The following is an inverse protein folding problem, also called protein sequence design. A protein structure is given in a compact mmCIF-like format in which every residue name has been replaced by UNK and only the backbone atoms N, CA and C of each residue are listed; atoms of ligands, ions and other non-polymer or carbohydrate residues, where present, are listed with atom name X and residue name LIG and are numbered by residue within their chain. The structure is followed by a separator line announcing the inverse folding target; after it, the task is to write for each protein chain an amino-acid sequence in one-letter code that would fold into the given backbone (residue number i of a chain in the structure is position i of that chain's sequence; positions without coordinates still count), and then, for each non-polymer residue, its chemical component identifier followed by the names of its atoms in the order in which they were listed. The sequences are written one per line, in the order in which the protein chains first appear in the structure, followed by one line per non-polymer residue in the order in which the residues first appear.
data_IF_802679384468
#
_entry.id   IF_802679384468
#
_cell.length_a   1.000
_cell.length_b   1.000
_cell.length_c   1.000
_cell.angle_alpha   90.00
_cell.angle_beta   90.00
_cell.angle_gamma   90.00
#
_symmetry.space_group_name_H-M   'P 1'
#
loop_
_entity.id
_entity.type
_entity.pdbx_description
1 polymer ?
#
# COMPACT_ATOMS: atom_id res chain seq x y z
N UNK A 1 19.50 -16.96 8.27
CA UNK A 1 19.74 -18.15 7.04
C UNK A 1 18.74 -18.70 5.88
N UNK A 2 19.14 -19.19 5.03
CA UNK A 2 17.84 -19.41 3.91
C UNK A 2 17.60 -20.90 4.20
N UNK A 3 16.32 -21.66 4.36
CA UNK A 3 16.33 -22.85 4.43
C UNK A 3 17.06 -23.71 3.38
N UNK A 4 17.76 -24.75 4.59
CA UNK A 4 18.67 -25.76 3.84
C UNK A 4 18.02 -26.61 3.16
N UNK A 5 16.58 -26.77 3.08
CA UNK A 5 16.09 -27.40 1.80
C UNK A 5 14.41 -26.25 1.19
N UNK A 6 15.09 -26.11 -0.05
CA UNK A 6 14.82 -25.14 -0.93
C UNK A 6 13.85 -26.92 -2.16
N UNK A 7 12.91 -27.43 -1.90
CA UNK A 7 12.35 -28.41 -3.25
C UNK A 7 12.44 -28.09 -4.26
N UNK A 8 12.47 -26.82 -5.07
CA UNK A 8 12.40 -26.44 -5.94
C UNK A 8 13.92 -26.13 -6.86
N UNK A 9 15.45 -26.50 -6.38
CA UNK A 9 16.34 -26.74 -6.38
C UNK A 9 17.01 -28.32 -6.77
N UNK A 10 17.19 -27.99 -8.08
CA UNK A 10 17.86 -29.40 -8.60
C UNK A 10 18.77 -29.85 -8.36
N UNK A 11 18.70 -31.24 -8.01
CA UNK A 11 19.76 -31.90 -7.28
C UNK A 11 20.77 -32.21 -7.37
N UNK A 12 21.45 -31.44 -8.96
CA UNK A 12 23.32 -31.38 -9.25
C UNK A 12 23.40 -29.63 -9.02
N UNK A 13 22.50 -29.11 -8.36
CA UNK A 13 22.86 -27.81 -7.89
C UNK A 13 23.02 -27.65 -6.25
N UNK A 14 22.40 -28.29 -5.72
CA UNK A 14 22.34 -28.93 -4.23
C UNK A 14 23.81 -29.88 -4.02
N UNK A 15 24.04 -31.03 -4.77
CA UNK A 15 24.99 -31.83 -4.51
C UNK A 15 26.46 -30.89 -4.37
N UNK A 16 27.28 -31.02 -3.35
CA UNK A 16 29.04 -30.25 -2.98
C UNK A 16 29.19 -30.96 -4.09
N UNK A 17 30.06 -30.44 -4.97
CA UNK A 17 30.97 -31.42 -5.51
C UNK A 17 32.39 -31.74 -4.46
N UNK A 18 33.35 -33.19 -4.61
CA UNK A 18 34.11 -33.47 -3.83
C UNK A 18 35.07 -32.85 -3.64
N UNK A 19 35.93 -31.80 -4.67
CA UNK A 19 36.61 -31.15 -4.29
C UNK A 19 36.54 -29.89 -3.10
N UNK A 20 35.42 -29.92 -2.95
CA UNK A 20 35.10 -28.70 -1.95
C UNK A 20 34.90 -29.25 -0.76
N UNK A 21 34.96 -30.32 -0.60
CA UNK A 21 34.43 -30.74 0.92
C UNK A 21 35.55 -30.68 2.05
N UNK A 22 36.78 -30.77 1.07
CA UNK A 22 37.83 -31.27 2.02
C UNK A 22 38.66 -29.71 2.49
N UNK A 23 38.17 -28.80 2.19
CA UNK A 23 38.94 -27.24 2.81
C UNK A 23 37.46 -26.38 3.84
N UNK A 24 36.53 -26.91 3.76
CA UNK A 24 35.86 -26.34 4.56
C UNK A 24 34.28 -27.19 5.63
N UNK A 25 34.19 -27.68 6.53
CA UNK A 25 33.40 -28.22 7.31
C UNK A 25 32.13 -27.17 7.76
N UNK A 26 31.32 -26.94 7.31
CA UNK A 26 29.97 -26.11 7.47
C UNK A 26 28.86 -26.69 7.12
N UNK A 27 27.77 -26.52 7.80
CA UNK A 27 26.13 -26.64 7.41
C UNK A 27 25.69 -25.94 6.17
N UNK A 28 26.27 -25.34 5.65
CA UNK A 28 25.57 -24.74 4.48
C UNK A 28 25.27 -25.03 3.11
N UNK A 29 24.63 -25.93 2.09
CA UNK A 29 24.71 -26.70 1.16
C UNK A 29 24.99 -25.71 0.22
N UNK A 30 24.63 -24.59 -0.44
CA UNK A 30 25.15 -24.10 -1.21
C UNK A 30 26.26 -22.53 -1.18
N UNK A 31 27.53 -23.12 -0.14
CA UNK A 31 28.33 -22.68 0.09
C UNK A 31 29.57 -22.28 -1.60
N UNK A 32 29.68 -23.68 -1.62
CA UNK A 32 30.34 -24.23 -2.92
C UNK A 32 30.04 -22.80 -4.43
N UNK A 33 28.53 -22.17 -4.38
CA UNK A 33 28.07 -21.22 -5.14
C UNK A 33 28.48 -19.92 -4.88
N UNK A 34 28.39 -19.71 -3.71
CA UNK A 34 29.00 -18.20 -3.46
C UNK A 34 30.84 -17.84 -3.61
N UNK A 35 30.30 -16.75 -3.87
CA UNK A 35 32.16 -16.40 -4.02
C UNK A 35 32.98 -16.25 -2.97
N UNK A 36 32.12 -15.62 -1.69
CA UNK A 36 32.03 -15.15 -0.17
C UNK A 36 31.12 -16.65 0.65
N UNK A 37 31.93 -17.40 1.20
CA UNK A 37 31.02 -18.66 1.81
C UNK A 37 30.43 -18.16 3.10
N UNK A 38 31.21 -17.16 3.55
CA UNK A 38 29.92 -16.50 4.94
C UNK A 38 29.13 -15.41 4.80
N UNK A 39 29.21 -14.73 3.26
CA UNK A 39 28.11 -13.61 2.82
C UNK A 39 27.00 -14.18 2.85
N UNK A 40 26.40 -13.32 3.42
CA UNK A 40 24.63 -13.49 3.01
C UNK A 40 24.30 -13.12 1.86
N UNK A 41 23.69 -14.00 0.99
CA UNK A 41 23.04 -13.40 -0.73
C UNK A 41 22.94 -12.19 -0.42
N UNK A 42 23.46 -11.66 -1.61
CA UNK A 42 22.86 -10.31 -1.42
C UNK A 42 21.70 -10.24 -1.96
N UNK A 43 21.11 -8.94 -0.89
CA UNK A 43 19.84 -8.92 -1.25
C UNK A 43 19.35 -8.56 -2.41
N UNK A 44 18.22 -8.52 -3.54
CA UNK A 44 18.01 -7.84 -4.83
C UNK A 44 17.27 -7.07 -4.38
N UNK A 45 18.16 -5.73 -3.70
CA UNK A 45 17.63 -4.29 -4.18
C UNK A 45 18.54 -3.81 -5.22
N UNK A 46 18.85 -2.84 -5.40
CA UNK A 46 19.85 -2.01 -6.77
C UNK A 46 20.81 -1.98 -5.53
N UNK A 47 21.86 -1.90 -6.48
CA UNK A 47 22.89 -1.31 -5.39
C UNK A 47 23.60 -0.27 -6.35
N UNK A 48 23.71 0.28 -5.23
CA UNK A 48 24.87 2.05 -5.31
C UNK A 48 26.12 2.08 -6.93
N UNK A 49 26.30 2.49 -7.73
CA UNK A 49 27.51 3.01 -8.54
C UNK A 49 29.12 2.44 -7.42
N UNK A 50 29.95 1.98 -7.90
CA UNK A 50 31.36 1.65 -7.21
C UNK A 50 31.89 3.10 -7.30
N UNK A 51 31.30 4.37 -7.73
CA UNK A 51 31.80 5.16 -8.13
C UNK A 51 32.58 5.81 -8.87
N UNK A 52 33.70 6.58 -9.30
CA UNK A 52 35.29 7.06 -10.27
C UNK A 52 35.61 7.01 -9.85
N UNK A 53 37.16 6.19 -9.84
CA UNK A 53 38.15 6.56 -9.71
C UNK A 53 39.65 6.13 -11.00
N UNK A 54 39.50 7.47 -11.01
CA UNK A 54 40.70 7.90 -12.57
C UNK A 54 42.18 7.32 -12.20
N UNK A 55 42.48 7.01 -10.71
CA UNK A 55 43.87 6.73 -10.29
C UNK A 55 44.04 5.30 -10.76
N UNK A 56 43.61 4.04 -11.36
CA UNK A 56 43.68 3.23 -11.83
C UNK A 56 44.12 2.20 -11.38
N UNK A 57 43.78 2.33 -9.68
CA UNK A 57 44.28 1.73 -8.67
C UNK A 57 44.14 0.18 -8.25
N UNK A 58 42.41 0.17 -9.30
CA UNK A 58 41.52 -0.86 -9.01
C UNK A 58 42.18 -1.90 -10.58
N UNK A 59 42.60 -3.13 -10.50
CA UNK A 59 42.92 -4.06 -11.53
C UNK A 59 41.55 -4.15 -12.51
N UNK A 60 40.02 -3.94 -12.07
CA UNK A 60 39.23 -4.00 -12.86
C UNK A 60 38.73 -2.96 -13.66
N UNK A 61 38.83 -1.56 -13.23
CA UNK A 61 38.77 -0.19 -13.51
C UNK A 61 39.24 -0.21 -15.01
N UNK A 62 40.37 -0.57 -15.00
CA UNK A 62 42.01 -0.42 -16.07
C UNK A 62 40.93 -1.60 -17.13
N UNK A 63 40.37 -2.37 -17.10
CA UNK A 63 39.76 -3.34 -18.16
C UNK A 63 38.53 -3.20 -18.69
N UNK A 64 37.63 -2.20 -17.53
CA UNK A 64 36.15 -1.99 -18.07
C UNK A 64 36.20 -1.43 -19.10
N UNK A 65 34.77 -1.61 -19.91
CA UNK A 65 34.78 -1.54 -21.66
C UNK A 65 34.41 0.16 -21.89
N UNK A 66 33.40 0.47 -20.19
CA UNK A 66 33.25 2.18 -19.90
C UNK A 66 34.12 2.87 -19.67
N UNK A 67 34.84 2.74 -18.84
CA UNK A 67 36.60 3.36 -18.51
C UNK A 67 37.03 3.50 -19.39
N UNK A 68 37.77 2.02 -20.42
CA UNK A 68 38.89 2.91 -21.48
C UNK A 68 38.02 3.67 -22.44
N UNK A 69 36.73 3.93 -22.18
CA UNK A 69 36.09 4.89 -23.05
C UNK A 69 35.37 6.45 -22.80
N UNK A 70 35.77 6.34 -21.46
CA UNK A 70 35.08 7.40 -20.99
C UNK A 70 35.44 8.91 -21.56
N UNK A 71 34.65 9.60 -22.00
CA UNK A 71 35.14 11.02 -22.61
C UNK A 71 35.72 11.49 -21.69
N UNK A 72 35.30 12.17 -20.24
CA UNK A 72 35.69 12.29 -19.24
C UNK A 72 36.60 12.09 -18.32
N UNK A 73 37.45 11.38 -18.94
CA UNK A 73 38.30 10.47 -18.50
C UNK A 73 39.55 11.49 -17.80
N UNK A 74 39.97 11.75 -16.77
CA UNK A 74 41.04 12.80 -16.33
C UNK A 74 40.68 14.25 -16.29
N UNK A 75 38.81 14.72 -15.94
CA UNK A 75 38.10 15.72 -16.23
C UNK A 75 38.72 16.59 -14.79
N UNK A 76 38.95 18.31 -15.40
CA UNK A 76 39.52 18.69 -14.11
C UNK A 76 38.11 19.35 -13.69
N UNK A 77 37.71 19.52 -12.52
CA UNK A 77 36.65 20.56 -11.95
C UNK A 77 36.86 21.92 -11.88
N UNK A 78 38.29 22.49 -12.06
CA UNK A 78 38.29 23.75 -12.68
C UNK A 78 38.00 24.20 -14.34
N UNK A 79 37.41 23.23 -14.77
CA UNK A 79 37.21 23.81 -16.02
C UNK A 79 35.38 23.91 -16.10
N UNK A 80 34.96 23.53 -14.87
CA UNK A 80 33.40 23.55 -14.31
C UNK A 80 33.33 24.87 -13.75
N UNK A 81 34.43 25.55 -13.15
CA UNK A 81 34.26 26.97 -12.45
C UNK A 81 34.16 28.03 -13.42
N UNK A 82 34.93 27.57 -14.54
CA UNK A 82 34.81 29.12 -15.79
C UNK A 82 33.89 29.03 -16.30
N UNK A 83 32.73 27.97 -16.47
CA UNK A 83 31.68 27.87 -16.94
C UNK A 83 30.55 28.52 -15.94
N UNK A 84 30.76 28.54 -14.48
CA UNK A 84 29.80 28.95 -14.31
C UNK A 84 30.36 30.19 -13.82
N UNK A 85 31.64 30.53 -13.74
CA UNK A 85 31.81 32.16 -14.26
C UNK A 85 31.25 32.87 -15.26
N UNK A 86 31.63 32.21 -16.38
CA UNK A 86 30.59 32.88 -17.64
C UNK A 86 29.26 32.79 -17.21
N UNK A 87 28.52 32.17 -16.78
CA UNK A 87 26.99 31.59 -16.14
C UNK A 87 26.48 32.79 -15.73
N UNK A 88 27.58 33.28 -14.43
CA UNK A 88 27.79 34.49 -13.39
C UNK A 88 27.53 35.81 -14.16
N UNK A 89 28.51 36.37 -15.08
CA UNK A 89 28.45 37.08 -16.31
C UNK A 89 27.40 37.45 -16.56
N UNK A 90 26.93 36.38 -18.05
CA UNK A 90 25.32 36.14 -18.33
C UNK A 90 24.21 36.62 -17.49
N UNK A 91 24.08 35.93 -16.26
CA UNK A 91 23.31 36.32 -15.05
C UNK A 91 23.14 37.85 -14.84
N UNK A 92 24.59 38.38 -14.68
CA UNK A 92 24.61 39.71 -14.31
C UNK A 92 24.61 40.81 -15.50
N UNK A 93 24.50 40.42 -16.86
CA UNK A 93 23.89 41.62 -18.08
C UNK A 93 22.61 41.13 -18.26
N UNK A 94 21.98 39.97 -18.31
CA UNK A 94 20.92 39.86 -17.92
C UNK A 94 19.45 40.57 -17.28
N UNK A 95 20.01 40.66 -15.80
CA UNK A 95 19.35 41.32 -15.18
C UNK A 95 19.02 42.81 -15.58
N UNK A 96 17.51 43.20 -15.68
CA UNK A 96 17.36 44.38 -16.11
C UNK A 96 18.23 45.28 -15.17
N UNK A 97 19.54 46.27 -15.47
CA UNK A 97 19.55 47.63 -14.94
C UNK A 97 17.73 47.92 -14.35
N UNK A 98 17.71 47.84 -13.26
CA UNK A 98 16.91 48.90 -12.59
C UNK A 98 17.55 50.19 -12.43
N UNK A 99 16.77 50.87 -13.49
CA UNK A 99 17.66 52.70 -13.94
C UNK A 99 16.52 53.24 -12.81
N UNK A 100 16.77 53.67 -11.81
CA UNK A 100 15.97 54.31 -10.51
C UNK A 100 14.74 55.45 -11.42
N UNK A 101 14.86 55.65 -12.69
CA UNK A 101 14.21 56.55 -13.58
C UNK A 101 13.12 55.90 -14.12
N UNK A 102 12.58 54.85 -14.55
CA UNK A 102 11.42 54.79 -15.11
C UNK A 102 10.62 53.92 -14.81
N UNK A 103 10.06 53.78 -13.64
CA UNK A 103 9.03 52.96 -12.69
C UNK A 103 7.72 53.38 -13.49
N UNK A 104 7.35 53.95 -14.43
CA UNK A 104 6.10 54.75 -15.25
C UNK A 104 4.93 53.61 -15.85
N UNK A 105 5.66 52.41 -16.36
CA UNK A 105 4.97 51.58 -17.27
C UNK A 105 4.86 49.97 -16.35
N UNK A 106 4.82 50.10 -15.19
CA UNK A 106 4.93 48.75 -13.86
C UNK A 106 3.37 48.90 -13.02
N UNK A 107 2.56 50.29 -12.97
CA UNK A 107 1.44 50.74 -12.43
C UNK A 107 0.47 49.94 -12.54
N UNK A 108 0.27 49.85 -14.32
CA UNK A 108 -1.88 49.68 -14.69
C UNK A 108 -1.77 48.11 -14.57
N UNK A 109 -0.60 47.18 -15.34
CA UNK A 109 -0.86 46.00 -14.74
C UNK A 109 -1.55 45.83 -13.68
N UNK A 110 -0.65 45.71 -12.54
CA UNK A 110 -0.54 45.62 -10.91
C UNK A 110 -2.47 45.87 -10.43
N UNK A 111 -2.61 46.69 -10.69
CA UNK A 111 -4.38 47.45 -10.42
C UNK A 111 -5.14 46.25 -10.90
N UNK A 112 -4.95 46.20 -12.12
CA UNK A 112 -5.44 45.24 -13.20
C UNK A 112 -5.71 43.54 -12.42
N UNK A 113 -4.88 43.34 -12.09
CA UNK A 113 -4.42 42.03 -11.44
C UNK A 113 -5.10 42.08 -9.82
N UNK A 114 -4.82 42.89 -9.00
CA UNK A 114 -5.50 43.51 -7.99
C UNK A 114 -7.30 43.49 -8.18
N UNK A 115 -7.51 43.78 -8.69
CA UNK A 115 -9.05 43.67 -9.10
C UNK A 115 -9.68 42.51 -9.81
N UNK A 116 -8.84 41.86 -10.44
CA UNK A 116 -9.06 40.51 -11.08
C UNK A 116 -8.63 39.54 -9.71
N UNK A 117 -8.37 39.85 -8.51
CA UNK A 117 -8.13 38.84 -7.44
C UNK A 117 -6.71 38.26 -7.54
N UNK A 118 -5.69 38.38 -8.33
CA UNK A 118 -4.73 37.34 -8.79
C UNK A 118 -3.55 38.10 -8.07
N UNK A 119 -3.03 37.31 -6.55
CA UNK A 119 -2.15 38.44 -5.89
C UNK A 119 -0.61 37.90 -6.78
N UNK A 120 0.03 39.17 -6.93
CA UNK A 120 1.67 38.44 -7.19
C UNK A 120 2.52 37.40 -6.63
N UNK A 121 1.58 36.63 -5.55
CA UNK A 121 2.39 35.60 -5.45
C UNK A 121 2.21 34.46 -6.05
N UNK A 122 0.80 34.72 -7.17
CA UNK A 122 0.73 33.57 -7.80
C UNK A 122 1.36 33.47 -8.95
N UNK A 123 1.81 34.16 -9.63
CA UNK A 123 2.45 34.62 -10.39
C UNK A 123 4.10 34.50 -10.47
N UNK A 124 4.92 34.40 -8.76
CA UNK A 124 6.14 34.47 -8.64
C UNK A 124 6.32 32.27 -9.03
N UNK A 125 5.17 31.84 -8.84
CA UNK A 125 5.09 30.40 -9.19
C UNK A 125 5.28 30.06 -10.87
N UNK A 126 6.11 30.54 -11.57
CA UNK A 126 6.22 30.01 -12.73
C UNK A 126 5.87 28.74 -13.73
N UNK A 127 4.45 28.97 -13.60
CA UNK A 127 4.10 27.44 -13.74
C UNK A 127 2.89 28.08 -15.17
N UNK A 128 3.35 29.20 -15.93
CA UNK A 128 2.44 28.60 -17.24
C UNK A 128 2.76 27.62 -18.39
N UNK A 129 2.37 26.57 -17.93
CA UNK A 129 2.50 25.28 -18.74
C UNK A 129 1.28 25.55 -19.74
N UNK A 130 1.91 25.06 -20.77
CA UNK A 130 1.34 25.56 -22.33
C UNK A 130 0.02 24.58 -22.12
N UNK A 131 -1.36 24.83 -22.32
CA UNK A 131 -2.58 24.07 -21.95
C UNK A 131 -2.47 23.01 -23.25
N UNK A 132 -1.36 22.68 -24.43
CA UNK A 132 -1.73 21.16 -24.79
C UNK A 132 -0.26 20.75 -24.51
N UNK A 133 0.65 21.37 -23.72
CA UNK A 133 1.86 20.23 -23.10
C UNK A 133 1.52 20.05 -21.93
N UNK A 134 0.20 19.84 -21.29
CA UNK A 134 -0.17 19.08 -19.77
C UNK A 134 0.54 17.85 -19.87
N UNK A 135 1.43 17.78 -19.21
CA UNK A 135 1.79 16.25 -18.79
C UNK A 135 0.22 15.69 -18.19
N UNK A 136 0.04 14.78 -17.97
CA UNK A 136 -1.20 13.81 -17.84
C UNK A 136 -0.69 13.71 -15.98
N UNK A 137 0.56 13.75 -15.42
CA UNK A 137 0.65 13.96 -14.49
C UNK A 137 0.54 15.00 -13.97
N UNK A 138 -0.72 15.57 -12.85
CA UNK A 138 -0.83 16.64 -11.54
C UNK A 138 0.17 16.15 -11.00
N UNK A 139 0.88 17.94 -11.04
CA UNK A 139 2.00 18.32 -10.11
C UNK A 139 2.01 18.68 -8.51
N UNK A 140 0.12 18.70 -8.27
CA UNK A 140 -0.33 18.59 -6.87
C UNK A 140 -0.12 17.83 -6.23
N UNK A 141 -0.17 16.40 -6.55
CA UNK A 141 -0.65 14.79 -5.88
C UNK A 141 0.85 14.50 -5.76
N UNK A 142 1.70 15.03 -4.57
CA UNK A 142 2.52 13.75 -4.32
C UNK A 142 2.56 12.45 -4.42
N UNK A 143 3.34 11.56 -4.78
CA UNK A 143 3.06 10.03 -5.12
C UNK A 143 3.31 9.22 -3.71
N UNK A 144 2.58 8.26 -3.30
CA UNK A 144 2.91 7.75 -1.88
C UNK A 144 4.39 6.72 -1.65
N UNK A 145 5.42 7.00 -2.64
CA UNK A 145 6.14 6.24 -2.15
C UNK A 145 7.44 7.37 -2.28
N UNK A 146 7.08 8.70 -2.58
CA UNK A 146 7.58 9.58 -2.03
C UNK A 146 7.56 10.51 -0.82
N UNK A 147 5.98 9.98 -0.21
CA UNK A 147 6.15 10.48 1.32
C UNK A 147 6.35 9.43 2.02
N UNK A 148 6.93 8.27 1.22
CA UNK A 148 7.60 7.29 2.52
C UNK A 148 9.23 7.38 2.03
N UNK A 149 9.95 7.79 1.30
CA UNK A 149 11.14 7.76 0.98
C UNK A 149 12.19 7.31 2.54
N UNK A 150 12.07 7.65 3.36
CA UNK A 150 12.55 7.41 4.74
C UNK A 150 11.88 6.06 5.34
N UNK A 151 10.59 5.09 4.88
CA UNK A 151 9.82 4.58 5.58
C UNK A 151 10.22 3.46 5.12
N UNK A 152 10.85 2.77 4.85
CA UNK A 152 11.31 0.96 4.29
C UNK A 152 13.08 0.72 3.34
N UNK A 153 13.91 0.37 3.73
CA UNK A 153 14.96 -0.48 2.99
C UNK A 153 14.02 -1.53 1.82
N UNK A 154 14.05 -1.20 0.57
CA UNK A 154 13.72 -2.28 -0.31
C UNK A 154 12.36 -1.53 -1.53
N UNK A 155 11.79 -0.45 -1.63
CA UNK A 155 11.47 -0.33 -2.28
C UNK A 155 9.80 -0.52 -2.95
N UNK A 156 9.45 -1.71 -1.74
CA UNK A 156 8.34 -1.74 -2.11
C UNK A 156 7.41 -1.19 -0.55
N UNK A 157 6.52 -0.03 -1.46
CA UNK A 157 5.40 0.69 -0.92
C UNK A 157 4.14 -0.70 -0.01
N UNK A 158 4.11 -1.11 0.90
CA UNK A 158 3.29 -1.62 1.99
C UNK A 158 2.20 -0.28 2.13
N UNK A 159 1.50 -0.01 1.73
CA UNK A 159 -0.27 0.57 1.47
C UNK A 159 -0.35 0.19 3.07
N UNK A 160 -0.71 0.69 4.27
CA UNK A 160 -0.90 0.70 5.15
C UNK A 160 0.12 0.73 6.65
N UNK A 161 1.41 0.06 6.06
CA UNK A 161 2.08 0.16 7.49
C UNK A 161 2.93 1.63 7.25
N UNK A 162 3.36 1.87 6.37
CA UNK A 162 3.60 3.68 5.88
C UNK A 162 2.96 4.37 5.73
N UNK A 163 1.00 4.23 5.43
CA UNK A 163 -0.29 4.94 5.05
C UNK A 163 -0.31 5.24 6.44
N UNK A 164 -0.99 6.33 6.86
CA UNK A 164 -2.58 6.98 7.83
C UNK A 164 -3.39 5.73 7.89
N UNK A 165 -3.71 4.69 6.47
CA UNK A 165 -4.77 4.00 6.85
C UNK A 165 -4.27 2.60 7.19
N UNK A 166 -4.26 2.07 8.51
CA UNK A 166 -3.51 1.19 9.78
C UNK A 166 -4.52 -0.08 9.08
N UNK A 167 -3.45 -0.99 8.70
CA UNK A 167 -3.65 -2.31 8.64
C UNK A 167 -3.80 -3.25 9.99
N UNK A 168 -4.65 -4.15 10.01
CA UNK A 168 -5.15 -4.86 11.52
C UNK A 168 -4.74 -6.12 11.41
N UNK A 169 -3.33 -6.55 10.42
CA UNK A 169 -2.67 -8.02 10.54
C UNK A 169 -1.30 -7.29 10.39
N UNK A 170 -0.53 -7.87 11.03
CA UNK A 170 1.66 -7.75 11.01
C UNK A 170 1.90 -8.48 10.27
N UNK A 171 1.24 -9.93 10.50
CA UNK A 171 2.20 -10.69 9.93
C UNK A 171 1.92 -11.70 8.24
N UNK A 172 0.75 -11.22 7.68
CA UNK A 172 0.70 -11.89 5.81
C UNK A 172 -0.34 -11.50 5.17
N UNK A 173 -1.66 -10.55 5.95
CA UNK A 173 -2.27 -10.05 4.72
C UNK A 173 -2.53 -8.71 5.03
N UNK A 174 -2.63 -7.58 3.86
CA UNK A 174 -2.96 -6.26 3.15
C UNK A 174 -4.57 -6.42 3.91
N UNK A 175 -4.85 -6.25 4.84
CA UNK A 175 -6.10 -6.18 5.55
C UNK A 175 -6.62 -4.76 6.03
N UNK A 176 -7.04 -3.65 4.86
CA UNK A 176 -7.36 -2.71 5.15
C UNK A 176 -8.72 -2.00 6.35
N UNK A 177 -8.28 -1.14 7.74
CA UNK A 177 -8.85 -1.17 8.38
C UNK A 177 -10.51 -0.93 8.01
N UNK A 178 -11.36 -1.69 8.65
CA UNK A 178 -12.90 -1.28 8.18
C UNK A 178 -13.00 -0.26 8.90
N UNK A 179 -14.02 0.74 7.77
CA UNK A 179 -14.07 1.82 7.88
C UNK A 179 -15.21 1.94 8.66
N UNK A 180 -15.99 2.95 8.93
CA UNK A 180 -17.16 3.15 10.13
C UNK A 180 -18.35 2.59 9.49
N UNK A 181 -18.79 2.73 8.41
CA UNK A 181 -19.53 2.14 7.04
C UNK A 181 -19.49 0.70 6.98
N UNK A 182 -18.42 0.12 6.58
CA UNK A 182 -18.15 -1.13 6.61
C UNK A 182 -18.03 -2.13 8.07
N UNK A 183 -17.69 -1.28 9.18
CA UNK A 183 -18.06 -1.83 10.72
C UNK A 183 -19.52 -2.24 10.61
N UNK A 184 -20.65 -1.09 10.47
CA UNK A 184 -21.98 -1.29 10.55
C UNK A 184 -22.75 -2.64 9.81
N UNK A 185 -22.34 -2.25 8.47
CA UNK A 185 -22.11 -3.37 7.46
C UNK A 185 -21.88 -5.04 7.74
N UNK A 186 -20.81 -4.76 8.08
CA UNK A 186 -20.70 -6.14 8.85
C UNK A 186 -21.14 -7.01 9.66
N UNK A 187 -21.66 -6.19 10.86
CA UNK A 187 -22.28 -6.28 12.07
C UNK A 187 -24.14 -6.67 11.52
N UNK A 188 -24.37 -5.93 10.41
CA UNK A 188 -25.99 -5.93 9.83
C UNK A 188 -25.73 -7.78 9.19
N UNK A 189 -24.76 -7.90 8.37
CA UNK A 189 -24.59 -9.44 7.43
C UNK A 189 -24.31 -10.23 8.90
N UNK A 190 -23.66 -10.44 9.71
CA UNK A 190 -23.39 -11.05 10.75
C UNK A 190 -24.94 -11.63 11.46
N UNK A 191 -25.57 -10.21 11.83
CA UNK A 191 -26.90 -10.43 12.40
C UNK A 191 -28.21 -10.67 11.15
N UNK A 192 -27.67 -10.87 10.22
CA UNK A 192 -28.55 -11.79 8.94
C UNK A 192 -27.78 -13.16 8.41
N UNK A 193 -27.07 -13.55 8.97
CA UNK A 193 -26.60 -15.12 9.30
C UNK A 193 -27.18 -15.60 10.50
N UNK A 194 -27.11 -14.79 11.53
CA UNK A 194 -27.31 -15.48 12.71
C UNK A 194 -29.06 -15.39 12.82
N UNK A 195 -29.88 -14.66 11.91
CA UNK A 195 -31.46 -15.22 12.04
C UNK A 195 -31.16 -16.10 10.88
N UNK A 196 -30.58 -16.47 9.82
CA UNK A 196 -31.10 -17.04 8.77
C UNK A 196 -29.96 -18.42 9.45
N UNK A 197 -29.53 -18.76 10.32
CA UNK A 197 -29.19 -20.11 10.86
C UNK A 197 -30.27 -20.24 11.80
N UNK A 198 -30.97 -19.35 12.68
CA UNK A 198 -32.34 -19.61 13.54
C UNK A 198 -33.68 -20.20 12.80
N UNK A 199 -33.76 -19.73 11.63
CA UNK A 199 -35.05 -19.75 10.27
C UNK A 199 -34.31 -21.79 9.70
N UNK A 200 -33.31 -22.06 10.16
CA UNK A 200 -33.05 -23.40 9.26
C UNK A 200 -33.19 -24.04 10.66
N UNK A 201 -32.90 -23.95 11.80
CA UNK A 201 -32.81 -24.93 12.74
C UNK A 201 -34.16 -24.93 13.18
N UNK A 202 -34.93 -23.79 12.93
CA UNK A 202 -36.55 -24.20 13.01
C UNK A 202 -37.36 -24.90 12.16
N UNK A 203 -36.62 -24.93 11.05
CA UNK A 203 -37.44 -25.74 9.69
C UNK A 203 -36.87 -26.73 9.50
N UNK A 204 -36.24 -27.21 10.01
CA UNK A 204 -35.34 -28.12 10.31
C UNK A 204 -36.21 -29.54 11.65
N UNK A 205 -36.24 -28.35 12.47
CA UNK A 205 -36.76 -29.40 13.26
C UNK A 205 -38.73 -29.29 12.58
N UNK A 206 -38.84 -28.70 12.40
CA UNK A 206 -40.38 -28.48 11.99
C UNK A 206 -40.57 -30.52 10.47
N UNK A 207 -39.65 -30.40 9.98
CA UNK A 207 -39.43 -31.30 8.88
C UNK A 207 -39.00 -32.73 10.04
N UNK A 208 -37.89 -32.89 10.75
CA UNK A 208 -38.25 -33.62 11.26
C UNK A 208 -39.09 -34.23 12.36
N UNK A 209 -39.50 -33.39 12.82
CA UNK A 209 -41.23 -33.91 13.24
C UNK A 209 -41.93 -34.02 12.73
N UNK A 210 -41.89 -33.44 11.33
CA UNK A 210 -43.13 -33.78 10.08
C UNK A 210 -42.44 -35.79 9.78
N UNK A 211 -41.24 -35.92 9.40
CA UNK A 211 -40.80 -36.82 9.56
C UNK A 211 -40.48 -38.14 10.35
N UNK A 212 -40.76 -37.52 12.04
CA UNK A 212 -41.36 -39.05 12.63
C UNK A 212 -42.92 -39.34 12.75
N UNK A 213 -43.53 -37.98 12.54
CA UNK A 213 -44.83 -38.40 12.12
C UNK A 213 -45.69 -39.15 11.21
N UNK A 214 -44.81 -38.77 9.85
CA UNK A 214 -44.92 -39.75 8.81
C UNK A 214 -45.40 -41.07 8.63
N UNK A 215 -43.45 -41.20 9.79
CA UNK A 215 -43.50 -42.58 10.33
C UNK A 215 -44.33 -43.64 10.68
N UNK A 216 -45.12 -42.94 11.34
CA UNK A 216 -46.28 -43.47 12.07
C UNK A 216 -47.69 -43.66 11.61
N UNK A 217 -47.90 -43.18 10.28
CA UNK A 217 -49.08 -43.12 9.45
C UNK A 217 -48.50 -43.85 7.86
N UNK A 218 -48.75 -45.30 7.49
CA UNK A 218 -48.38 -46.12 6.47
C UNK A 218 -49.15 -45.46 5.21
N UNK A 219 -50.04 -44.38 4.93
CA UNK A 219 -50.50 -43.71 3.69
C UNK A 219 -49.49 -42.41 3.68
N UNK A 220 -48.69 -42.06 4.57
CA UNK A 220 -48.47 -40.46 4.22
C UNK A 220 -47.63 -40.48 2.70
N UNK A 221 -47.91 -39.20 2.03
CA UNK A 221 -47.04 -39.07 1.27
C UNK A 221 -45.39 -38.34 0.88
N UNK A 222 -44.78 -38.40 -0.08
CA UNK A 222 -43.18 -38.36 0.09
C UNK A 222 -42.52 -36.81 0.47
N UNK A 223 -42.86 -36.24 1.44
CA UNK A 223 -42.47 -34.94 1.71
C UNK A 223 -41.04 -34.82 1.46
N UNK A 224 -40.91 -33.13 0.58
CA UNK A 224 -39.36 -32.79 0.17
C UNK A 224 -39.07 -32.41 1.58
N UNK A 225 -37.43 -33.46 1.76
CA UNK A 225 -36.88 -32.98 3.33
C UNK A 225 -36.07 -31.67 3.18
N UNK A 226 -35.73 -31.07 2.28
CA UNK A 226 -35.10 -29.75 2.21
C UNK A 226 -35.99 -28.35 2.57
N UNK A 227 -35.04 -27.46 3.55
CA UNK A 227 -35.09 -26.63 3.90
C UNK A 227 -35.40 -25.21 3.22
N UNK A 228 -36.60 -24.74 2.92
CA UNK A 228 -36.90 -23.95 2.16
C UNK A 228 -36.02 -22.24 2.34
N UNK A 229 -35.61 -22.11 1.55
CA UNK A 229 -35.07 -20.85 1.43
C UNK A 229 -35.76 -19.57 1.77
N UNK A 230 -35.17 -18.49 2.75
CA UNK A 230 -36.13 -17.26 2.47
C UNK A 230 -34.66 -16.12 2.62
N UNK A 231 -35.23 -15.76 1.34
CA UNK A 231 -34.93 -14.48 0.76
C UNK A 231 -34.40 -12.59 1.86
N UNK A 232 -35.52 -13.13 2.57
CA UNK A 232 -35.39 -12.04 3.95
C UNK A 232 -34.68 -11.73 4.65
N UNK A 233 -33.83 -12.84 4.72
CA UNK A 233 -32.70 -13.03 5.61
C UNK A 233 -31.58 -13.08 4.93
N UNK A 234 -31.34 -12.27 3.76
CA UNK A 234 -29.80 -12.08 3.25
C UNK A 234 -29.83 -10.14 2.72
N UNK A 235 -28.58 -9.94 3.27
CA UNK A 235 -28.42 -8.68 3.18
C UNK A 235 -27.95 -8.17 1.76
N UNK A 236 -27.96 -9.01 1.02
CA UNK A 236 -27.74 -8.50 -0.63
C UNK A 236 -29.20 -8.52 -1.27
N UNK A 237 -30.00 -9.77 -0.79
CA UNK A 237 -31.66 -10.01 -1.65
C UNK A 237 -32.47 -8.87 -1.07
N UNK A 238 -32.49 -8.60 0.21
CA UNK A 238 -33.42 -7.60 0.75
C UNK A 238 -32.68 -6.80 1.86
N UNK A 239 -31.71 -5.56 1.18
CA UNK A 239 -30.91 -4.94 2.45
C UNK A 239 -31.58 -4.43 3.29
N UNK A 240 -32.98 -3.18 2.84
CA UNK A 240 -34.03 -2.77 3.71
C UNK A 240 -34.02 -3.55 4.63
N UNK A 241 -34.74 -4.21 4.37
CA UNK A 241 -35.72 -5.20 5.12
C UNK A 241 -34.81 -5.59 6.59
N UNK A 242 -33.54 -6.21 5.90
CA UNK A 242 -32.43 -6.13 6.61
C UNK A 242 -32.27 -5.28 7.85
N UNK A 243 -31.73 -4.15 7.68
CA UNK A 243 -31.66 -2.84 8.27
C UNK A 243 -32.39 -2.52 9.27
N UNK A 244 -34.07 -2.82 8.80
CA UNK A 244 -35.09 -2.62 9.41
C UNK A 244 -35.25 -3.55 11.15
N UNK A 245 -34.70 -4.75 10.40
CA UNK A 245 -34.80 -5.51 11.18
C UNK A 245 -33.94 -5.65 12.54
N UNK A 246 -32.76 -5.25 11.81
CA UNK A 246 -31.70 -5.01 12.78
C UNK A 246 -31.87 -3.73 13.65
N UNK A 247 -32.41 -2.47 12.96
CA UNK A 247 -32.79 -1.14 13.91
C UNK A 247 -33.89 -1.67 14.74
N UNK A 248 -34.96 -2.60 14.40
CA UNK A 248 -36.04 -2.62 15.73
C UNK A 248 -35.39 -4.09 17.02
N UNK A 249 -34.35 -4.82 16.37
CA UNK A 249 -33.42 -5.95 17.31
C UNK A 249 -32.49 -4.48 18.58
N UNK A 250 -31.63 -3.61 17.75
CA UNK A 250 -30.79 -2.84 18.53
C UNK A 250 -31.80 -1.62 19.57
N UNK A 251 -33.10 -1.81 19.03
CA UNK A 251 -33.96 -0.94 19.89
C UNK A 251 -34.27 -2.16 21.16
N UNK A 252 -34.76 -2.78 21.14
CA UNK A 252 -35.46 -4.13 21.89
C UNK A 252 -34.09 -4.34 23.30
N UNK A 253 -32.66 -4.65 22.72
CA UNK A 253 -31.26 -4.54 23.31
C UNK A 253 -31.33 -3.40 24.12
N UNK A 254 -31.42 -2.22 23.88
CA UNK A 254 -31.19 -0.96 24.77
C UNK A 254 -32.11 -0.66 25.63
N UNK A 255 -33.86 -1.38 25.23
CA UNK A 255 -34.47 -1.20 26.17
C UNK A 255 -34.53 -2.56 27.60
N UNK A 256 -34.42 -3.83 26.59
CA UNK A 256 -33.67 -4.57 27.89
C UNK A 256 -32.82 -4.22 28.63
N UNK A 257 -31.34 -3.47 28.20
CA UNK A 257 -30.49 -3.19 29.00
C UNK A 257 -31.00 -2.17 30.03
N UNK A 258 -31.84 -1.31 29.73
CA UNK A 258 -31.99 -0.45 30.32
C UNK A 258 -32.81 -0.59 31.71
N UNK A 259 -34.21 -1.89 31.10
CA UNK A 259 -34.51 -2.32 32.55
C UNK A 259 -33.40 -3.40 33.08
N UNK A 260 -32.43 -3.82 32.84
CA UNK A 260 -31.80 -4.65 33.87
C UNK A 260 -30.93 -3.26 34.73
N UNK A 261 -30.42 -2.49 34.05
CA UNK A 261 -29.70 -1.24 34.87
C UNK A 261 -31.03 -0.95 35.94
N UNK A 262 -31.95 -0.93 35.75
CA UNK A 262 -32.97 -0.09 36.92
C UNK A 262 -33.66 -1.24 37.70
N UNK A 263 -33.26 -2.69 37.14
CA UNK A 263 -33.58 -3.60 38.40
C UNK A 263 -32.36 -3.99 39.30
N UNK A 264 -31.18 -3.40 38.71
CA UNK A 264 -29.89 -3.89 39.59
C UNK A 264 -29.81 -2.04 40.27
N UNK A 265 -30.10 -0.97 40.20
CA UNK A 265 -30.11 -0.21 40.64
C UNK A 265 -31.30 -0.15 42.18
N UNK A 266 -32.38 -0.57 41.75
CA UNK A 266 -33.51 -1.24 42.50
C UNK A 266 -32.72 -1.99 43.54
N UNK A 267 -31.92 -2.88 43.52
CA UNK A 267 -31.67 -3.88 43.89
C UNK A 267 -30.36 -3.59 45.16
N UNK A 268 -29.68 -2.47 44.47
CA UNK A 268 -28.36 -2.05 45.10
C UNK A 268 -28.16 -0.50 45.30
N UNK A 269 -28.70 0.39 44.55
CA UNK A 269 -28.53 1.65 45.68
C UNK A 269 -29.74 1.90 46.25
#
# INVERSE_FOLDING_TARGET
MPPADNSYIPKFISNVPWYYNELHGSDDAFKHQRKEPTSAPAEGGPTAGQGFDDNGKTVNAANDFAAKRDRWHGYNAKEWDEIFAKWDSLKKSKRPKHTEESDSDDTDYELELQELGIERKDFQRGFVEDPIEKSIRERKYTPAYILAINANEGGKIRIGKDSTRGIVNDESDFVKQPSKEEKDFNRMQQFAWEQNKQYEQEKSRELYQRQLANMSNPNAEAVDYTVPVDLGFSVEASPTLMMMKKKEEDKKKKDASDKRKKSLLDRYG
#
